data_IF_425129653322
#
_entry.id   IF_425129653322
#
_cell.length_a   1.000
_cell.length_b   1.000
_cell.length_c   1.000
_cell.angle_alpha   90.00
_cell.angle_beta   90.00
_cell.angle_gamma   90.00
#
_symmetry.space_group_name_H-M   'P 1'
#
loop_
_entity.id
_entity.type
_entity.pdbx_description
1 polymer ?
#
# COMPACT_ATOMS: atom_id res chain seq x y z
N UNK A 1 -88.86 -71.52 -67.34
CA UNK A 1 -90.09 -72.15 -67.09
C UNK A 1 -89.84 -71.53 -65.76
N UNK A 2 -90.81 -70.72 -65.42
CA UNK A 2 -90.66 -69.55 -64.17
C UNK A 2 -89.39 -68.83 -62.98
N UNK A 3 -90.21 -67.56 -63.50
CA UNK A 3 -90.34 -66.15 -62.56
C UNK A 3 -90.18 -66.13 -60.83
N UNK A 4 -89.39 -65.18 -60.59
CA UNK A 4 -89.72 -64.63 -59.96
C UNK A 4 -88.42 -63.41 -59.71
N UNK A 5 -88.65 -61.99 -60.53
CA UNK A 5 -89.45 -60.89 -59.74
C UNK A 5 -88.91 -60.12 -57.89
N UNK A 6 -88.34 -59.49 -58.38
CA UNK A 6 -87.98 -58.52 -57.16
C UNK A 6 -88.22 -57.92 -55.67
N UNK A 7 -87.45 -58.31 -55.29
CA UNK A 7 -87.31 -57.47 -53.83
C UNK A 7 -85.74 -57.14 -53.46
N UNK A 8 -84.76 -56.47 -54.25
CA UNK A 8 -83.60 -55.82 -53.74
C UNK A 8 -83.67 -54.35 -54.19
N UNK A 9 -84.51 -53.60 -52.73
CA UNK A 9 -84.72 -52.29 -53.07
C UNK A 9 -85.36 -51.72 -51.59
N UNK A 10 -84.71 -52.19 -50.29
CA UNK A 10 -85.18 -51.18 -49.59
C UNK A 10 -84.40 -51.31 -47.74
N UNK A 11 -83.07 -51.79 -48.08
CA UNK A 11 -82.44 -52.08 -46.85
C UNK A 11 -80.95 -51.74 -47.10
N UNK A 12 -80.92 -50.73 -47.71
CA UNK A 12 -79.15 -49.82 -47.89
C UNK A 12 -79.52 -48.37 -48.06
N UNK A 13 -79.60 -47.75 -47.00
CA UNK A 13 -79.98 -46.55 -47.32
C UNK A 13 -79.84 -45.81 -45.49
N UNK A 14 -79.11 -46.52 -44.63
CA UNK A 14 -78.98 -45.92 -43.36
C UNK A 14 -77.44 -46.08 -43.27
N UNK A 15 -76.69 -45.28 -42.88
CA UNK A 15 -75.42 -45.03 -42.57
C UNK A 15 -74.36 -45.10 -43.86
N UNK A 16 -74.42 -44.21 -44.63
CA UNK A 16 -73.80 -43.11 -44.96
C UNK A 16 -73.86 -42.40 -44.31
N UNK A 17 -73.39 -42.11 -43.28
CA UNK A 17 -73.17 -40.08 -42.71
C UNK A 17 -71.81 -40.28 -43.82
N UNK A 18 -71.56 -39.31 -44.43
CA UNK A 18 -70.41 -38.66 -44.37
C UNK A 18 -69.30 -38.23 -43.18
N UNK A 19 -68.37 -39.08 -42.57
CA UNK A 19 -67.83 -38.68 -41.31
C UNK A 19 -67.31 -37.21 -42.03
N UNK A 20 -67.88 -36.37 -41.26
CA UNK A 20 -67.64 -35.12 -41.28
C UNK A 20 -66.20 -35.68 -40.84
N UNK A 21 -65.24 -35.63 -41.17
CA UNK A 21 -63.89 -35.48 -40.34
C UNK A 21 -64.54 -34.11 -39.78
N UNK A 22 -64.67 -34.14 -38.42
CA UNK A 22 -64.58 -33.13 -37.49
C UNK A 22 -63.30 -31.90 -38.14
N UNK A 23 -63.30 -31.17 -38.83
CA UNK A 23 -62.70 -29.77 -39.43
C UNK A 23 -62.85 -29.44 -38.14
N UNK A 24 -61.24 -29.25 -37.38
CA UNK A 24 -60.42 -28.61 -36.31
C UNK A 24 -61.44 -27.50 -36.61
N UNK A 25 -61.65 -26.66 -35.42
CA UNK A 25 -62.17 -25.18 -35.60
C UNK A 25 -60.32 -24.20 -35.56
N UNK A 26 -60.46 -23.64 -36.33
CA UNK A 26 -59.50 -22.82 -36.29
C UNK A 26 -59.73 -21.62 -36.45
N UNK A 27 -60.04 -20.98 -35.00
CA UNK A 27 -60.58 -19.59 -34.51
C UNK A 27 -59.59 -18.16 -35.23
N UNK A 28 -58.36 -18.31 -35.47
CA UNK A 28 -56.92 -17.35 -35.61
C UNK A 28 -56.85 -17.61 -37.15
N UNK A 29 -57.21 -18.60 -37.50
CA UNK A 29 -56.06 -18.90 -38.81
C UNK A 29 -55.22 -19.37 -39.49
N UNK A 30 -54.22 -19.68 -37.89
CA UNK A 30 -52.80 -20.34 -38.01
C UNK A 30 -52.52 -21.29 -38.66
N UNK A 31 -53.32 -21.82 -38.64
CA UNK A 31 -52.79 -23.57 -39.67
C UNK A 31 -52.98 -24.75 -38.04
N UNK A 32 -53.28 -24.13 -36.98
CA UNK A 32 -53.58 -25.45 -35.22
C UNK A 32 -54.92 -24.93 -35.54
N UNK A 33 -55.70 -26.61 -35.20
CA UNK A 33 -56.88 -26.71 -34.65
C UNK A 33 -56.97 -26.04 -32.88
N UNK A 34 -57.93 -25.27 -32.85
CA UNK A 34 -58.01 -24.71 -31.41
C UNK A 34 -58.43 -25.89 -30.56
N UNK A 35 -58.26 -27.50 -30.39
CA UNK A 35 -57.87 -28.10 -29.70
C UNK A 35 -56.59 -28.55 -29.53
N UNK A 36 -55.71 -28.24 -29.99
CA UNK A 36 -53.76 -28.70 -30.58
C UNK A 36 -53.17 -27.58 -30.28
N UNK A 37 -54.08 -26.19 -30.25
CA UNK A 37 -53.71 -24.85 -30.38
C UNK A 37 -53.45 -23.92 -28.95
N UNK A 38 -52.29 -23.70 -28.08
CA UNK A 38 -52.30 -23.46 -26.94
C UNK A 38 -52.21 -21.83 -26.99
N UNK A 39 -52.64 -20.97 -28.13
CA UNK A 39 -53.07 -20.07 -28.24
C UNK A 39 -54.16 -19.78 -29.43
N UNK A 40 -55.55 -20.30 -28.83
CA UNK A 40 -56.69 -20.45 -30.03
C UNK A 40 -57.27 -19.42 -30.81
N UNK A 41 -56.81 -17.50 -29.89
CA UNK A 41 -57.24 -16.68 -30.42
C UNK A 41 -56.21 -15.67 -31.28
N UNK A 42 -54.90 -15.77 -31.21
CA UNK A 42 -53.68 -15.82 -31.07
C UNK A 42 -53.19 -16.05 -32.21
N UNK A 43 -53.00 -16.11 -33.71
CA UNK A 43 -51.98 -16.67 -34.80
C UNK A 43 -50.79 -16.40 -34.16
N UNK A 44 -50.19 -17.75 -34.32
CA UNK A 44 -48.64 -17.87 -34.33
C UNK A 44 -48.38 -19.13 -35.08
N UNK A 45 -47.25 -19.21 -34.48
CA UNK A 45 -46.39 -20.91 -35.58
C UNK A 45 -45.32 -21.49 -35.13
N UNK A 46 -45.09 -21.23 -33.55
CA UNK A 46 -44.60 -21.82 -32.73
C UNK A 46 -44.66 -23.66 -32.55
N UNK A 47 -43.88 -24.58 -32.36
CA UNK A 47 -44.10 -26.01 -33.03
C UNK A 47 -43.38 -27.03 -32.44
N UNK A 48 -42.89 -25.96 -30.72
CA UNK A 48 -41.95 -26.79 -30.18
C UNK A 48 -42.48 -27.06 -28.51
N UNK A 49 -42.84 -25.83 -28.02
CA UNK A 49 -43.30 -26.31 -26.87
C UNK A 49 -45.00 -25.90 -26.68
N UNK A 50 -45.57 -24.73 -26.92
CA UNK A 50 -47.00 -24.10 -27.37
C UNK A 50 -47.48 -23.76 -28.19
N UNK A 51 -47.51 -25.19 -29.15
CA UNK A 51 -47.85 -25.30 -30.61
C UNK A 51 -49.27 -24.09 -30.62
N UNK A 52 -48.96 -23.08 -32.13
CA UNK A 52 -49.84 -22.16 -32.26
C UNK A 52 -49.42 -21.16 -31.52
N UNK A 53 -48.46 -20.92 -30.73
CA UNK A 53 -48.36 -19.64 -30.15
C UNK A 53 -47.47 -18.81 -31.33
N UNK A 54 -47.48 -17.46 -30.30
CA UNK A 54 -46.60 -16.73 -31.36
C UNK A 54 -45.35 -16.86 -31.14
N UNK A 55 -44.51 -17.35 -32.11
CA UNK A 55 -42.91 -17.28 -32.59
C UNK A 55 -42.40 -16.07 -33.42
N UNK A 56 -42.11 -15.49 -32.86
CA UNK A 56 -41.29 -14.34 -33.98
C UNK A 56 -40.01 -14.81 -35.14
N UNK A 57 -39.41 -15.12 -33.89
CA UNK A 57 -38.18 -15.37 -35.10
C UNK A 57 -38.20 -16.78 -35.37
N UNK A 58 -38.87 -17.70 -35.66
CA UNK A 58 -39.11 -18.74 -36.23
C UNK A 58 -38.50 -20.28 -35.72
N UNK A 59 -37.64 -19.91 -34.66
CA UNK A 59 -36.76 -21.71 -34.70
C UNK A 59 -37.88 -22.53 -33.96
N UNK A 60 -39.00 -22.03 -33.54
CA UNK A 60 -39.87 -22.98 -33.38
C UNK A 60 -40.23 -23.14 -31.90
N UNK A 61 -39.74 -22.48 -31.03
CA UNK A 61 -39.69 -21.97 -29.44
C UNK A 61 -41.07 -21.02 -29.50
N UNK A 62 -42.35 -20.59 -28.43
CA UNK A 62 -42.82 -19.04 -28.09
C UNK A 62 -42.42 -18.19 -27.86
N UNK A 63 -42.62 -16.80 -27.86
CA UNK A 63 -42.66 -16.48 -27.67
C UNK A 63 -42.93 -15.80 -25.72
N UNK A 64 -42.77 -15.32 -24.77
CA UNK A 64 -42.78 -15.21 -23.42
C UNK A 64 -43.94 -14.21 -23.67
N UNK A 65 -45.60 -14.53 -22.69
CA UNK A 65 -46.23 -13.80 -22.61
C UNK A 65 -46.96 -13.89 -21.20
N UNK A 66 -47.93 -12.78 -20.91
CA UNK A 66 -48.14 -13.06 -19.50
C UNK A 66 -48.70 -14.30 -18.60
N UNK A 67 -49.13 -15.53 -18.96
CA UNK A 67 -49.23 -16.64 -18.70
C UNK A 67 -48.07 -17.36 -18.77
N UNK A 68 -47.11 -17.42 -19.62
CA UNK A 68 -45.62 -18.48 -20.02
C UNK A 68 -44.48 -17.68 -19.99
N UNK A 69 -43.88 -17.34 -19.18
CA UNK A 69 -42.78 -16.70 -18.94
C UNK A 69 -41.66 -17.30 -19.57
N UNK A 70 -40.47 -17.03 -19.37
CA UNK A 70 -39.38 -17.86 -19.44
C UNK A 70 -38.70 -19.06 -18.82
N UNK A 71 -39.39 -18.62 -16.84
CA UNK A 71 -39.12 -19.82 -16.23
C UNK A 71 -40.28 -20.90 -16.62
N UNK A 72 -41.18 -20.43 -17.35
CA UNK A 72 -41.89 -21.53 -17.67
C UNK A 72 -41.91 -22.61 -19.10
N UNK A 73 -40.10 -22.40 -19.56
CA UNK A 73 -40.03 -23.00 -20.68
C UNK A 73 -40.62 -21.94 -22.01
N UNK A 74 -41.12 -20.77 -22.08
CA UNK A 74 -40.99 -19.45 -23.72
C UNK A 74 -39.36 -19.53 -23.70
N UNK A 75 -39.32 -19.33 -25.25
CA UNK A 75 -38.57 -18.68 -26.00
C UNK A 75 -37.35 -17.49 -24.42
N UNK A 76 -36.27 -17.83 -24.84
CA UNK A 76 -35.63 -16.95 -23.45
C UNK A 76 -35.06 -15.44 -24.49
N UNK A 77 -34.73 -15.95 -25.86
CA UNK A 77 -34.52 -14.99 -26.90
C UNK A 77 -35.41 -14.87 -28.04
N UNK A 78 -36.62 -14.53 -27.64
CA UNK A 78 -37.26 -14.37 -28.98
C UNK A 78 -37.41 -12.83 -30.08
N UNK A 79 -36.26 -12.90 -30.95
CA UNK A 79 -35.52 -11.90 -31.76
C UNK A 79 -34.09 -13.02 -32.28
N UNK A 80 -33.95 -13.85 -31.62
CA UNK A 80 -32.82 -14.62 -32.09
C UNK A 80 -33.54 -16.07 -32.32
N UNK A 81 -33.44 -16.48 -33.77
CA UNK A 81 -33.77 -18.08 -34.05
C UNK A 81 -32.72 -18.85 -34.01
N UNK A 82 -31.48 -18.51 -33.26
CA UNK A 82 -30.32 -19.10 -33.09
C UNK A 82 -30.14 -20.06 -31.45
N UNK A 83 -31.26 -18.94 -30.43
CA UNK A 83 -30.96 -19.49 -29.59
C UNK A 83 -32.63 -19.37 -28.57
N UNK A 84 -33.46 -20.34 -27.95
CA UNK A 84 -34.55 -20.37 -27.57
C UNK A 84 -33.94 -20.36 -25.65
N UNK A 85 -32.78 -21.45 -25.20
CA UNK A 85 -32.65 -21.51 -23.79
C UNK A 85 -31.68 -20.77 -23.29
N UNK A 86 -32.54 -20.13 -21.88
CA UNK A 86 -31.61 -19.55 -20.55
C UNK A 86 -32.00 -20.43 -19.35
N UNK A 87 -31.13 -20.87 -18.64
CA UNK A 87 -31.07 -21.86 -17.43
C UNK A 87 -31.21 -21.11 -16.53
N UNK A 88 -30.66 -20.02 -15.80
CA UNK A 88 -30.23 -19.66 -15.15
C UNK A 88 -30.52 -17.94 -15.62
N UNK A 89 -30.98 -17.57 -16.08
CA UNK A 89 -31.64 -16.30 -16.69
C UNK A 89 -30.82 -15.22 -16.52
N UNK A 90 -29.41 -15.39 -16.94
CA UNK A 90 -28.70 -14.22 -16.81
C UNK A 90 -28.43 -13.63 -18.18
N UNK A 91 -29.16 -14.06 -19.39
CA UNK A 91 -29.44 -13.29 -20.54
C UNK A 91 -28.15 -14.00 -21.59
N UNK A 92 -27.40 -14.84 -21.04
CA UNK A 92 -26.61 -15.88 -21.70
C UNK A 92 -27.73 -16.92 -22.75
N UNK A 93 -27.33 -17.76 -23.64
CA UNK A 93 -28.17 -18.65 -24.50
C UNK A 93 -27.02 -19.81 -23.85
N UNK A 94 -27.52 -20.74 -23.64
CA UNK A 94 -26.89 -22.31 -22.85
C UNK A 94 -26.84 -23.06 -24.77
N UNK A 95 -27.30 -22.49 -25.35
CA UNK A 95 -26.71 -23.26 -26.88
C UNK A 95 -25.59 -23.75 -27.57
N UNK A 96 -25.11 -25.17 -27.46
CA UNK A 96 -24.04 -25.14 -27.93
C UNK A 96 -23.21 -25.27 -29.04
N UNK A 97 -22.44 -24.11 -29.40
CA UNK A 97 -22.08 -23.78 -30.52
C UNK A 97 -22.48 -22.02 -31.08
N UNK A 98 -22.67 -21.53 -30.11
CA UNK A 98 -23.30 -19.86 -30.22
C UNK A 98 -22.11 -19.33 -29.57
N UNK A 99 -20.82 -18.16 -30.36
CA UNK A 99 -20.04 -17.82 -29.40
C UNK A 99 -19.95 -16.81 -28.42
N UNK A 100 -21.57 -16.68 -28.09
CA UNK A 100 -22.10 -15.92 -26.59
C UNK A 100 -22.82 -17.07 -26.12
N UNK A 101 -22.85 -18.23 -26.30
CA UNK A 101 -22.80 -19.12 -25.47
C UNK A 101 -22.40 -19.18 -24.29
N UNK A 102 -23.45 -19.38 -23.13
CA UNK A 102 -22.96 -19.13 -21.30
C UNK A 102 -21.96 -20.49 -21.07
N UNK A 103 -21.04 -20.08 -20.59
CA UNK A 103 -19.90 -20.75 -20.14
C UNK A 103 -20.68 -21.61 -18.66
N UNK A 104 -21.27 -20.71 -17.82
CA UNK A 104 -21.76 -21.15 -16.56
C UNK A 104 -23.10 -21.83 -16.65
N UNK A 105 -23.75 -22.58 -17.35
CA UNK A 105 -25.16 -22.78 -17.94
C UNK A 105 -26.28 -22.80 -16.29
N UNK A 106 -25.65 -23.16 -15.02
CA UNK A 106 -26.55 -23.01 -13.64
C UNK A 106 -26.33 -22.03 -12.69
N UNK A 107 -25.55 -21.11 -13.19
CA UNK A 107 -24.54 -19.82 -12.28
C UNK A 107 -24.77 -18.71 -12.56
N UNK A 108 -26.10 -17.96 -12.57
CA UNK A 108 -26.36 -16.81 -12.86
C UNK A 108 -24.82 -15.65 -12.90
N UNK A 109 -24.29 -14.83 -13.87
CA UNK A 109 -23.35 -14.40 -14.02
C UNK A 109 -23.85 -13.17 -15.38
N UNK A 110 -22.83 -12.36 -15.21
CA UNK A 110 -22.44 -11.39 -16.35
C UNK A 110 -21.33 -11.26 -16.95
N UNK A 111 -20.19 -12.08 -16.95
CA UNK A 111 -19.29 -12.16 -17.69
C UNK A 111 -19.08 -12.03 -19.45
N UNK A 112 -17.77 -11.66 -19.52
CA UNK A 112 -17.81 -11.42 -21.10
C UNK A 112 -16.93 -11.48 -21.83
N UNK A 113 -15.45 -11.34 -20.97
CA UNK A 113 -14.56 -11.59 -21.17
C UNK A 113 -14.08 -13.22 -20.56
N UNK A 114 -13.23 -14.07 -21.58
CA UNK A 114 -12.77 -15.69 -21.14
C UNK A 114 -13.67 -16.52 -21.22
N UNK A 115 -15.26 -15.94 -20.20
CA UNK A 115 -16.26 -16.59 -19.87
C UNK A 115 -17.26 -15.90 -19.90
N UNK A 116 -18.22 -16.18 -20.49
CA UNK A 116 -19.88 -15.71 -20.77
C UNK A 116 -20.76 -16.58 -20.37
N UNK A 117 -21.22 -15.44 -19.27
CA UNK A 117 -22.17 -16.01 -18.19
C UNK A 117 -22.32 -16.08 -16.94
N UNK A 118 -20.50 -16.37 -16.63
CA UNK A 118 -20.45 -16.79 -15.42
C UNK A 118 -20.29 -15.79 -14.57
N UNK A 119 -20.08 -15.57 -13.25
CA UNK A 119 -20.56 -14.60 -11.67
C UNK A 119 -19.06 -13.60 -11.96
N UNK A 120 -19.93 -12.42 -11.81
CA UNK A 120 -18.51 -11.31 -11.88
C UNK A 120 -19.26 -10.49 -11.05
N UNK A 121 -18.72 -10.30 -9.89
CA UNK A 121 -18.73 -9.64 -8.77
C UNK A 121 -18.89 -8.26 -8.88
N UNK A 122 -17.78 -7.49 -9.40
CA UNK A 122 -17.49 -5.95 -9.91
C UNK A 122 -18.12 -5.61 -10.72
N UNK A 123 -18.70 -6.22 -11.64
CA UNK A 123 -18.92 -6.04 -12.90
C UNK A 123 -18.09 -5.52 -14.24
N UNK A 124 -16.90 -5.70 -14.05
CA UNK A 124 -15.86 -5.23 -15.19
C UNK A 124 -15.82 -6.46 -15.88
N UNK A 125 -16.58 -7.21 -16.12
CA UNK A 125 -17.16 -8.21 -17.55
C UNK A 125 -15.73 -9.18 -17.14
N UNK A 126 -14.92 -9.55 -16.43
CA UNK A 126 -14.06 -10.55 -15.96
C UNK A 126 -14.84 -11.53 -14.89
N UNK A 127 -14.92 -12.77 -15.16
CA UNK A 127 -15.22 -13.81 -14.05
C UNK A 127 -14.73 -13.98 -13.19
N UNK A 128 -15.01 -13.90 -11.68
CA UNK A 128 -14.44 -14.05 -10.70
C UNK A 128 -13.52 -14.89 -10.65
N UNK A 129 -13.59 -16.06 -11.48
CA UNK A 129 -12.35 -17.29 -11.35
C UNK A 129 -10.96 -17.09 -12.19
N UNK A 130 -11.26 -15.64 -12.57
CA UNK A 130 -9.91 -15.12 -14.00
C UNK A 130 -9.68 -14.01 -13.58
N UNK A 131 -10.32 -13.82 -12.29
CA UNK A 131 -10.00 -11.75 -12.35
C UNK A 131 -8.94 -11.68 -10.96
N UNK A 132 -8.30 -11.19 -11.38
CA UNK A 132 -7.39 -10.54 -9.95
C UNK A 132 -7.88 -9.98 -9.28
N UNK A 133 -8.83 -9.18 -9.38
CA UNK A 133 -9.29 -7.88 -8.05
C UNK A 133 -11.03 -8.27 -8.18
N UNK A 134 -11.21 -9.72 -7.93
CA UNK A 134 -12.54 -9.84 -8.16
C UNK A 134 -13.87 -9.04 -7.40
N UNK A 135 -13.69 -8.08 -6.29
CA UNK A 135 -14.60 -7.34 -5.52
C UNK A 135 -14.30 -5.81 -6.25
N UNK A 136 -13.42 -5.45 -7.01
CA UNK A 136 -13.39 -4.74 -7.57
C UNK A 136 -12.59 -3.26 -6.70
N UNK A 137 -12.08 -3.76 -5.54
CA UNK A 137 -12.21 -2.72 -3.96
C UNK A 137 -10.60 -2.12 -4.52
N UNK A 138 -9.45 -2.44 -5.46
CA UNK A 138 -8.45 -2.08 -5.72
C UNK A 138 -7.55 -2.71 -5.56
N UNK A 139 -7.62 -3.79 -4.63
CA UNK A 139 -6.23 -4.32 -3.88
C UNK A 139 -6.40 -5.92 -4.43
N UNK A 140 -5.24 -6.62 -5.74
CA UNK A 140 -5.67 -7.90 -6.41
C UNK A 140 -5.86 -9.01 -5.05
N UNK A 141 -6.53 -9.89 -5.09
CA UNK A 141 -6.74 -11.17 -4.55
C UNK A 141 -6.10 -11.94 -4.04
N UNK A 142 -4.55 -11.63 -4.66
CA UNK A 142 -3.69 -12.45 -4.03
C UNK A 142 -2.83 -11.64 -2.38
N UNK A 143 -2.92 -10.13 -3.24
CA UNK A 143 -2.60 -9.13 -2.50
C UNK A 143 -3.48 -9.06 -0.47
N UNK A 144 -4.40 -9.42 -0.87
CA UNK A 144 -5.32 -9.16 0.38
C UNK A 144 -5.23 -10.63 1.15
N UNK A 145 -4.84 -12.02 0.06
CA UNK A 145 -4.68 -13.22 1.04
C UNK A 145 -3.10 -12.79 1.74
N UNK A 146 -2.11 -12.17 1.33
CA UNK A 146 -0.63 -11.78 1.61
C UNK A 146 -0.95 -10.93 2.61
N UNK A 147 -1.83 -10.15 2.72
CA UNK A 147 -1.86 -8.99 4.02
C UNK A 147 -2.51 -9.44 4.85
N UNK A 148 -3.39 -10.67 4.69
CA UNK A 148 -3.80 -11.42 6.05
C UNK A 148 -2.78 -11.95 6.77
N UNK A 149 -3.27 -11.29 8.22
CA UNK A 149 -2.71 -12.46 9.31
C UNK A 149 -3.32 -13.07 10.27
N UNK A 150 -2.71 -13.41 10.90
CA UNK A 150 -3.88 -14.88 12.49
C UNK A 150 -4.64 -13.88 12.70
N UNK A 151 -4.51 -12.45 12.82
CA UNK A 151 -5.46 -11.57 13.56
C UNK A 151 -6.34 -11.05 12.91
N UNK A 152 -6.40 -10.58 11.41
CA UNK A 152 -6.90 -10.21 10.31
C UNK A 152 -7.07 -10.85 9.10
N UNK A 153 -7.85 -11.25 8.57
CA UNK A 153 -7.80 -11.99 7.61
C UNK A 153 -9.23 -11.14 6.46
N UNK A 154 -8.21 -10.59 5.32
CA UNK A 154 -9.27 -10.00 4.21
C UNK A 154 -9.79 -10.77 3.12
N UNK A 155 -10.98 -10.81 2.60
CA UNK A 155 -11.75 -11.87 2.28
C UNK A 155 -12.05 -11.07 0.67
N UNK A 156 -11.03 -11.63 -0.18
CA UNK A 156 -11.25 -11.39 -1.78
C UNK A 156 -12.36 -11.36 -2.73
N UNK A 157 -13.59 -11.56 -1.92
CA UNK A 157 -14.69 -11.70 -2.82
C UNK A 157 -15.38 -10.50 -2.02
N UNK A 158 -15.03 -9.52 -0.84
CA UNK A 158 -16.14 -8.69 -0.37
C UNK A 158 -15.15 -7.34 -0.04
N UNK A 159 -15.17 -6.33 -1.00
CA UNK A 159 -14.97 -4.72 -1.27
C UNK A 159 -15.00 -3.87 -0.08
N UNK A 160 -15.66 -5.05 0.54
CA UNK A 160 -15.58 -4.08 2.26
C UNK A 160 -14.37 -4.55 3.29
N UNK A 161 -13.47 -5.24 2.38
CA UNK A 161 -12.69 -6.37 3.41
C UNK A 161 -11.11 -6.06 2.87
N UNK A 162 -11.21 -5.02 2.69
CA UNK A 162 -9.86 -4.42 1.98
C UNK A 162 -8.97 -4.00 2.84
N UNK A 163 -7.39 -4.44 2.73
CA UNK A 163 -6.81 -3.90 3.81
C UNK A 163 -5.98 -2.23 3.22
N UNK A 164 -5.60 -1.70 4.22
CA UNK A 164 -4.78 -0.12 4.28
C UNK A 164 -4.05 -0.32 2.43
N UNK A 165 -3.88 0.76 2.09
CA UNK A 165 -3.33 1.16 1.40
C UNK A 165 -3.32 3.18 1.18
N UNK A 166 -2.16 3.48 1.37
CA UNK A 166 -2.39 4.64 2.10
C UNK A 166 -2.11 5.87 0.56
N UNK A 167 -0.93 5.33 -0.40
CA UNK A 167 -0.74 5.89 -1.77
C UNK A 167 -1.34 5.08 -2.67
N UNK A 168 -2.52 4.24 -2.81
CA UNK A 168 -2.86 3.63 -3.46
C UNK A 168 -2.52 2.86 -5.18
N UNK A 169 -1.29 2.41 -4.62
CA UNK A 169 -0.64 1.99 -5.63
C UNK A 169 -0.81 0.13 -5.83
N UNK A 170 -1.89 -0.71 -5.14
CA UNK A 170 -2.29 -1.83 -5.31
C UNK A 170 -1.89 -2.79 -4.08
N UNK A 171 -0.57 -2.12 -3.58
CA UNK A 171 0.09 -2.51 -2.50
C UNK A 171 -0.40 -2.20 -1.32
N UNK A 172 -0.56 -3.22 -0.33
CA UNK A 172 -1.22 -3.15 0.63
C UNK A 172 -0.25 -2.51 1.77
N UNK A 173 -0.11 -1.39 2.52
CA UNK A 173 0.81 -0.85 4.04
C UNK A 173 1.45 -1.97 4.03
N UNK A 174 0.86 -3.11 4.86
CA UNK A 174 1.68 -4.64 5.61
C UNK A 174 2.30 -4.96 4.43
N UNK A 175 2.39 -4.74 3.56
CA UNK A 175 3.70 -5.62 2.41
C UNK A 175 4.16 -4.36 1.29
N UNK A 176 4.23 -3.07 1.42
CA UNK A 176 4.92 -2.20 1.00
C UNK A 176 6.23 -1.84 1.38
N UNK A 177 6.97 -1.70 1.44
CA UNK A 177 8.36 -1.15 1.57
C UNK A 177 8.53 0.62 1.77
N UNK A 178 7.58 1.32 1.01
CA UNK A 178 7.60 2.68 0.92
C UNK A 178 5.64 3.19 1.11
N UNK A 179 5.36 3.26 1.89
CA UNK A 179 3.69 3.33 2.16
C UNK A 179 2.60 4.62 1.64
N UNK A 180 3.96 5.76 1.33
CA UNK A 180 3.04 6.95 0.88
C UNK A 180 4.08 7.45 -0.20
N UNK A 181 5.15 6.66 -0.62
CA UNK A 181 5.73 6.83 -1.68
C UNK A 181 6.69 8.48 -2.52
N UNK A 182 6.79 8.62 -0.64
CA UNK A 182 7.93 10.23 -1.07
C UNK A 182 9.29 9.55 -1.38
N UNK A 183 9.49 8.30 -1.43
CA UNK A 183 10.94 7.77 -1.89
C UNK A 183 11.47 7.30 -0.56
N UNK A 184 11.12 7.39 0.37
CA UNK A 184 11.63 6.95 1.89
C UNK A 184 11.30 5.21 1.98
N UNK A 185 12.06 4.28 2.40
CA UNK A 185 11.69 3.26 3.08
C UNK A 185 10.97 3.57 4.29
N UNK A 186 9.85 2.79 4.25
CA UNK A 186 9.04 2.85 5.99
C UNK A 186 9.86 2.29 7.10
N UNK A 187 10.98 1.33 6.90
CA UNK A 187 11.80 1.20 8.09
C UNK A 187 13.18 2.20 8.76
N UNK A 188 13.68 3.17 7.46
CA UNK A 188 14.09 4.23 8.29
C UNK A 188 13.50 5.11 8.53
N UNK A 189 12.26 5.53 7.67
CA UNK A 189 11.14 6.62 8.28
C UNK A 189 10.96 6.22 9.56
N UNK A 190 10.81 5.05 10.39
CA UNK A 190 10.41 4.94 11.48
C UNK A 190 11.28 4.90 12.53
N UNK A 191 12.46 4.64 11.76
CA UNK A 191 14.02 4.38 12.57
C UNK A 191 14.70 5.84 13.26
N UNK A 192 13.93 7.04 11.99
CA UNK A 192 14.00 8.70 12.11
C UNK A 192 13.38 9.16 12.72
N UNK A 193 11.97 8.20 13.12
CA UNK A 193 10.56 9.04 13.88
C UNK A 193 9.58 9.58 13.25
N UNK A 194 10.20 10.24 11.90
CA UNK A 194 9.05 10.62 10.84
C UNK A 194 7.64 9.41 10.06
N UNK A 195 6.81 10.37 9.84
CA UNK A 195 5.71 9.19 9.73
C UNK A 195 5.20 8.69 8.50
N UNK A 196 5.84 7.41 8.19
CA UNK A 196 5.94 6.73 6.75
C UNK A 196 4.03 6.62 6.31
N UNK A 197 3.29 6.91 6.49
CA UNK A 197 2.37 7.23 6.02
C UNK A 197 1.56 8.57 5.34
N UNK A 198 2.51 9.71 5.31
CA UNK A 198 2.66 10.92 5.27
C UNK A 198 3.50 11.21 4.37
N UNK A 199 2.98 11.90 3.08
CA UNK A 199 4.35 12.57 2.29
C UNK A 199 5.00 13.62 2.25
N UNK A 200 4.24 14.13 2.91
CA UNK A 200 4.70 15.78 3.10
C UNK A 200 5.60 15.73 4.16
N UNK A 201 6.19 14.31 5.16
CA UNK A 201 6.89 14.39 6.41
C UNK A 201 8.09 13.80 5.96
N UNK A 202 8.99 13.41 5.16
CA UNK A 202 10.74 12.78 5.24
C UNK A 202 10.98 12.93 6.20
N UNK A 203 12.43 11.72 6.73
CA UNK A 203 13.33 12.29 8.00
C UNK A 203 13.89 13.78 7.16
N UNK A 204 14.64 14.31 6.24
CA UNK A 204 15.31 15.53 6.32
C UNK A 204 13.89 17.02 6.87
N UNK A 205 12.89 17.04 6.79
CA UNK A 205 11.97 17.52 6.95
C UNK A 205 11.24 17.77 8.74
N UNK A 206 11.07 16.40 9.22
CA UNK A 206 10.40 16.05 10.62
C UNK A 206 11.09 17.48 11.49
N UNK A 207 11.85 17.27 11.76
CA UNK A 207 12.66 18.38 12.88
C UNK A 207 12.34 20.10 12.22
N UNK A 208 11.12 20.62 13.09
CA UNK A 208 11.02 22.03 12.89
C UNK A 208 10.08 22.49 11.53
N UNK A 209 9.82 21.67 11.12
CA UNK A 209 8.94 21.64 9.46
C UNK A 209 10.12 22.24 8.47
N UNK A 210 11.44 22.13 8.89
CA UNK A 210 12.10 22.79 8.01
C UNK A 210 13.09 21.92 7.50
N UNK A 211 13.68 21.88 5.86
CA UNK A 211 14.44 21.03 5.18
C UNK A 211 15.74 21.00 6.20
N UNK A 212 16.35 20.18 6.87
CA UNK A 212 17.53 20.24 7.61
C UNK A 212 18.60 19.62 7.17
N UNK A 213 18.36 19.29 5.87
CA UNK A 213 19.29 17.98 5.39
C UNK A 213 19.51 17.83 3.81
N UNK A 214 20.53 17.10 3.06
CA UNK A 214 20.58 17.07 1.80
C UNK A 214 21.29 15.84 1.43
N UNK A 215 21.15 15.33 0.69
CA UNK A 215 21.64 14.15 0.33
C UNK A 215 23.33 14.23 -0.60
N UNK A 216 24.60 13.28 -0.44
CA UNK A 216 24.95 13.40 -1.42
C UNK A 216 25.63 12.47 -2.23
N UNK A 217 24.99 12.57 -3.49
CA UNK A 217 25.43 11.23 -4.66
C UNK A 217 26.19 10.86 -5.02
N UNK A 218 27.57 11.53 -4.67
CA UNK A 218 29.22 11.51 -5.08
C UNK A 218 29.65 12.56 -6.08
N UNK A 219 30.82 12.72 -6.09
CA UNK A 219 31.39 14.29 -6.92
C UNK A 219 31.12 15.29 -5.75
N UNK A 220 30.45 16.20 -7.21
CA UNK A 220 30.32 17.57 -6.42
C UNK A 220 28.53 17.77 -6.58
N UNK A 221 27.28 16.51 -6.59
CA UNK A 221 26.10 16.42 -6.74
C UNK A 221 25.71 16.19 -5.65
N UNK A 222 24.61 16.87 -5.15
CA UNK A 222 23.68 16.85 -4.17
C UNK A 222 22.30 17.45 -4.07
N UNK A 223 21.29 16.34 -3.21
CA UNK A 223 20.01 16.72 -3.75
C UNK A 223 18.95 16.23 -2.47
N UNK A 224 17.89 16.69 -2.59
CA UNK A 224 16.91 16.01 -1.80
C UNK A 224 16.01 14.76 -2.22
N UNK A 225 16.56 14.03 -2.46
CA UNK A 225 15.84 12.76 -3.10
C UNK A 225 16.93 11.72 -2.44
N UNK A 226 15.80 10.77 -1.62
CA UNK A 226 16.74 9.50 -1.56
C UNK A 226 16.79 8.56 -2.33
N UNK A 227 18.05 7.76 -2.23
CA UNK A 227 18.61 7.24 -2.96
C UNK A 227 19.79 6.15 -1.72
N UNK A 228 19.18 4.67 -2.20
CA UNK A 228 19.93 3.27 -1.49
C UNK A 228 21.61 3.82 -1.60
N UNK A 229 22.17 3.81 -0.95
CA UNK A 229 24.07 3.51 -0.55
C UNK A 229 24.79 5.12 -0.24
N UNK A 230 23.85 6.08 -0.65
CA UNK A 230 24.54 7.42 -0.45
C UNK A 230 24.78 8.02 0.87
N UNK A 231 25.29 9.33 0.70
CA UNK A 231 25.57 10.09 2.38
C UNK A 231 24.62 10.74 2.81
N UNK A 232 23.69 10.63 3.54
CA UNK A 232 22.55 11.67 4.14
C UNK A 232 23.39 12.75 5.05
N UNK A 233 23.54 13.78 5.14
CA UNK A 233 23.63 14.93 6.03
C UNK A 233 22.59 15.87 6.38
N UNK A 234 22.04 15.13 7.45
CA UNK A 234 20.72 16.35 7.82
C UNK A 234 21.04 15.87 9.74
N UNK A 235 20.00 16.45 9.72
CA UNK A 235 19.40 16.84 11.67
C UNK A 235 18.70 15.16 11.96
N UNK A 236 18.17 15.01 11.35
CA UNK A 236 17.87 13.37 11.55
C UNK A 236 18.61 12.60 11.69
N UNK A 237 19.48 12.20 10.14
CA UNK A 237 20.80 11.39 10.50
C UNK A 237 21.01 11.91 11.68
N UNK A 238 22.05 12.87 11.89
CA UNK A 238 22.69 13.18 13.11
C UNK A 238 21.81 12.96 14.65
N UNK A 239 21.05 12.95 14.76
CA UNK A 239 20.05 12.63 15.96
C UNK A 239 19.84 10.74 16.23
N UNK A 240 19.72 10.02 14.83
CA UNK A 240 19.25 9.14 15.19
C UNK A 240 20.99 7.87 15.61
N UNK A 241 21.71 8.76 14.81
CA UNK A 241 23.78 8.68 15.14
C UNK A 241 24.02 8.40 16.70
N UNK A 242 23.77 10.04 17.11
CA UNK A 242 23.85 10.44 18.75
C UNK A 242 22.83 9.50 19.66
N UNK A 243 21.68 9.07 19.33
CA UNK A 243 21.19 8.33 20.41
C UNK A 243 21.26 7.10 19.73
N UNK A 244 22.46 6.32 19.26
CA UNK A 244 22.78 5.37 18.66
C UNK A 244 23.45 5.03 20.13
N UNK A 245 23.57 3.23 20.15
CA UNK A 245 24.46 3.28 21.49
C UNK A 245 25.83 3.39 21.25
N UNK A 246 26.34 3.92 23.04
CA UNK A 246 27.65 3.86 22.81
C UNK A 246 28.21 5.45 22.13
N UNK A 247 27.67 5.88 21.48
CA UNK A 247 28.08 7.35 20.76
C UNK A 247 28.53 8.40 21.15
N UNK A 248 27.81 8.63 22.54
CA UNK A 248 28.05 10.37 23.41
C UNK A 248 29.46 9.83 23.64
N UNK A 249 29.69 8.76 24.56
CA UNK A 249 30.85 8.18 25.01
C UNK A 249 31.77 8.33 24.20
N UNK A 250 31.98 7.76 23.16
CA UNK A 250 32.93 8.06 22.33
C UNK A 250 33.46 9.27 21.77
N UNK A 251 32.28 9.90 21.09
CA UNK A 251 32.06 11.08 20.47
C UNK A 251 33.31 12.52 21.86
N UNK A 252 32.62 12.39 23.43
CA UNK A 252 33.18 13.33 24.28
C UNK A 252 34.83 12.71 24.51
N UNK A 253 35.71 11.93 24.02
CA UNK A 253 36.86 11.71 24.07
C UNK A 253 37.55 12.51 23.74
N UNK A 254 37.57 13.08 22.33
CA UNK A 254 38.08 13.59 21.53
C UNK A 254 38.21 15.39 22.37
N UNK A 255 36.52 15.57 23.02
CA UNK A 255 36.35 16.50 23.69
C UNK A 255 37.04 16.62 25.11
N UNK A 256 37.27 15.47 25.40
CA UNK A 256 38.06 15.76 27.03
C UNK A 256 39.51 15.59 26.58
N UNK A 257 40.04 15.00 25.95
CA UNK A 257 41.38 15.18 25.23
C UNK A 257 41.79 16.76 24.68
N UNK A 258 40.77 17.31 24.06
CA UNK A 258 41.28 18.62 23.80
C UNK A 258 41.42 19.77 24.92
N UNK A 259 40.12 19.17 25.78
CA UNK A 259 40.45 20.16 27.09
C UNK A 259 41.68 19.55 28.16
N UNK A 260 41.49 18.53 28.25
CA UNK A 260 42.90 18.59 28.97
C UNK A 260 44.38 18.79 28.09
N UNK A 261 44.43 18.71 27.00
CA UNK A 261 46.13 19.23 26.19
C UNK A 261 46.10 20.89 26.69
N UNK A 262 44.52 21.26 26.08
CA UNK A 262 44.47 23.16 26.12
C UNK A 262 45.17 23.10 27.99
N UNK A 263 44.38 22.53 28.75
CA UNK A 263 44.58 23.26 30.35
C UNK A 263 46.32 22.58 30.79
N UNK A 264 46.80 21.41 30.13
CA UNK A 264 48.07 21.13 30.34
C UNK A 264 49.09 22.22 29.88
N UNK A 265 48.88 22.68 28.61
CA UNK A 265 49.65 23.49 27.59
C UNK A 265 49.53 25.09 28.89
N UNK A 266 48.58 24.87 29.19
CA UNK A 266 47.92 26.52 30.08
C UNK A 266 48.99 26.64 31.44
N UNK A 267 48.99 25.51 31.89
CA UNK A 267 49.67 24.76 32.89
C UNK A 267 51.48 24.99 32.53
N UNK A 268 51.87 24.55 31.77
CA UNK A 268 53.48 24.18 31.25
C UNK A 268 53.87 26.09 31.11
N UNK A 269 52.89 26.50 30.42
CA UNK A 269 53.05 27.75 29.99
C UNK A 269 53.70 28.38 31.37
N UNK A 270 52.56 28.56 32.12
CA UNK A 270 52.78 29.76 33.52
C UNK A 270 53.95 29.02 33.81
N UNK A 271 54.09 27.72 33.97
CA UNK A 271 55.68 26.76 35.13
C UNK A 271 56.56 27.77 34.30
N UNK A 272 56.73 27.56 32.96
CA UNK A 272 57.87 28.18 32.18
C UNK A 272 57.81 29.68 32.52
N UNK A 273 57.06 30.43 32.68
CA UNK A 273 57.19 32.08 32.97
C UNK A 273 57.31 31.91 34.44
N UNK A 274 57.29 31.63 35.53
CA UNK A 274 57.54 31.47 36.99
C UNK A 274 58.67 31.13 36.87
N UNK A 275 60.08 30.08 36.38
CA UNK A 275 61.09 29.71 36.30
C UNK A 275 61.74 30.79 35.83
N UNK A 276 61.87 31.57 34.54
CA UNK A 276 62.63 32.53 33.95
C UNK A 276 61.93 34.01 34.68
N UNK A 277 61.62 34.30 35.65
CA UNK A 277 60.92 35.61 36.02
C UNK A 277 61.87 35.68 36.79
N UNK A 278 62.47 37.07 37.55
CA UNK A 278 63.43 36.98 38.00
C UNK A 278 62.96 38.37 39.08
N UNK A 279 62.11 38.89 38.83
CA UNK A 279 61.23 40.52 39.34
C UNK A 279 60.50 39.94 40.53
N UNK A 280 60.43 40.01 41.68
CA UNK A 280 59.29 39.80 42.88
C UNK A 280 58.09 40.50 42.73
N UNK A 281 58.19 41.54 41.80
CA UNK A 281 56.59 42.22 42.10
C UNK A 281 55.73 41.87 40.71
N UNK A 282 56.78 41.25 39.81
CA UNK A 282 56.04 40.43 38.56
C UNK A 282 55.39 38.57 39.57
N UNK A 283 56.26 38.08 39.87
CA UNK A 283 55.94 36.79 40.83
C UNK A 283 54.41 36.37 41.41
N UNK A 284 54.50 37.66 42.40
CA UNK A 284 53.01 38.23 42.78
C UNK A 284 51.98 38.12 41.95
N UNK A 285 52.23 39.44 40.79
CA UNK A 285 51.14 39.48 40.21
C UNK A 285 50.66 37.85 39.34
N UNK A 286 51.72 37.17 39.17
CA UNK A 286 51.31 35.78 38.50
C UNK A 286 50.91 35.49 39.36
N UNK A 287 50.81 35.15 40.53
CA UNK A 287 50.04 34.63 42.12
C UNK A 287 48.77 34.66 41.87
N UNK A 288 48.44 36.22 41.87
CA UNK A 288 47.34 36.48 41.64
C UNK A 288 46.35 36.07 39.92
N UNK A 289 47.18 35.63 39.28
CA UNK A 289 46.33 35.42 38.13
C UNK A 289 46.00 34.05 38.27
N UNK A 290 47.24 33.26 38.91
CA UNK A 290 46.68 31.48 38.76
C UNK A 290 45.33 31.14 39.96
N UNK A 291 45.56 32.31 40.65
CA UNK A 291 44.47 32.22 42.08
C UNK A 291 43.14 32.38 41.09
N UNK A 292 43.10 33.28 40.02
CA UNK A 292 41.64 33.84 39.66
C UNK A 292 41.70 32.29 38.54
N UNK A 293 42.89 31.77 37.79
CA UNK A 293 42.59 31.10 37.12
C UNK A 293 41.95 29.73 37.41
N UNK A 294 42.13 29.36 38.82
CA UNK A 294 41.50 28.24 39.80
C UNK A 294 40.22 28.66 39.97
N UNK A 295 39.66 29.85 40.05
CA UNK A 295 38.54 30.58 40.71
C UNK A 295 37.42 30.10 39.49
N UNK A 296 37.89 30.53 38.14
CA UNK A 296 37.32 30.48 37.06
C UNK A 296 37.47 29.08 36.47
N UNK A 297 37.93 27.87 37.10
CA UNK A 297 37.88 26.74 36.85
C UNK A 297 38.88 26.21 35.68
N UNK A 298 39.15 27.18 35.23
CA UNK A 298 40.36 27.18 33.62
C UNK A 298 41.54 26.20 33.96
N UNK A 299 42.18 26.13 35.74
CA UNK A 299 42.95 25.21 35.95
C UNK A 299 42.72 24.73 36.87
N UNK A 300 43.15 23.55 36.93
CA UNK A 300 42.92 22.37 37.73
C UNK A 300 43.25 22.95 39.24
N UNK A 301 42.90 22.88 40.45
CA UNK A 301 43.29 23.08 42.23
C UNK A 301 44.78 22.45 42.50
N UNK A 302 44.89 21.02 41.84
CA UNK A 302 46.00 20.47 42.20
C UNK A 302 47.53 20.71 41.04
N UNK A 303 47.04 21.58 40.22
CA UNK A 303 47.65 22.35 39.41
C UNK A 303 48.10 23.81 39.85
N UNK A 304 47.12 24.43 40.36
CA UNK A 304 47.41 25.87 41.28
C UNK A 304 48.29 25.73 42.38
N UNK A 305 47.86 24.44 43.02
CA UNK A 305 48.83 24.10 44.18
C UNK A 305 49.99 24.05 43.92
N UNK A 306 50.56 23.38 42.81
CA UNK A 306 51.60 23.03 42.24
C UNK A 306 52.40 24.42 41.56
N UNK A 307 52.09 24.87 40.90
CA UNK A 307 52.11 26.50 40.38
C UNK A 307 52.65 27.32 41.72
N UNK A 308 52.17 27.33 42.80
CA UNK A 308 52.57 28.25 44.08
C UNK A 308 53.66 28.02 45.19
N UNK A 309 53.59 26.67 45.17
CA UNK A 309 54.82 26.07 45.67
C UNK A 309 56.13 27.01 44.47
N UNK A 310 55.95 26.63 43.51
CA UNK A 310 57.07 26.93 42.57
C UNK A 310 57.41 28.28 42.60
N UNK A 311 56.29 29.14 42.53
CA UNK A 311 56.68 30.66 42.67
C UNK A 311 57.09 30.76 44.44
N UNK A 312 56.78 29.98 45.11
CA UNK A 312 57.30 30.30 46.60
C UNK A 312 58.83 29.92 46.67
N UNK A 313 59.24 28.76 45.80
CA UNK A 313 60.53 28.25 45.56
C UNK A 313 61.63 29.35 45.07
N UNK A 314 61.01 29.72 44.11
CA UNK A 314 61.28 31.00 43.32
C UNK A 314 61.94 32.11 43.94
N UNK A 315 60.83 32.87 44.70
CA UNK A 315 61.12 34.24 45.39
C UNK A 315 62.22 33.57 46.50
N UNK A 316 62.05 32.65 46.87
CA UNK A 316 63.20 31.99 48.07
C UNK A 316 64.86 31.92 47.74
N UNK A 317 64.69 31.36 46.09
CA UNK A 317 65.92 31.26 45.76
C UNK A 317 65.74 33.30 45.19
N UNK A 318 65.63 33.88 44.61
CA UNK A 318 65.74 35.58 44.30
C UNK A 318 65.92 36.00 46.23
N UNK A 319 65.28 35.83 46.84
CA UNK A 319 65.68 36.48 48.25
C UNK A 319 67.23 36.42 48.75
N UNK A 320 68.00 34.96 48.34
CA UNK A 320 68.88 34.64 48.96
C UNK A 320 70.18 34.78 47.96
N UNK A 321 69.72 35.48 46.42
CA UNK A 321 71.05 35.78 45.29
C UNK A 321 71.49 37.58 46.18
N UNK A 322 70.03 38.27 46.33
CA UNK A 322 70.23 39.57 46.61
C UNK A 322 70.69 39.60 48.20
N UNK A 323 70.23 38.72 49.02
CA UNK A 323 71.03 39.10 50.35
C UNK A 323 73.00 38.30 49.95
N UNK A 324 72.87 37.51 49.52
CA UNK A 324 74.40 37.43 49.25
C UNK A 324 74.94 38.68 48.53
N UNK A 325 74.19 39.22 47.29
CA UNK A 325 74.87 40.43 46.28
C UNK A 325 75.15 41.86 47.77
N UNK A 326 74.04 41.90 48.50
CA UNK A 326 74.11 42.89 49.23
C UNK A 326 75.29 42.54 50.31
N UNK A 327 75.83 41.48 51.07
CA UNK A 327 76.70 40.89 51.80
C UNK A 327 78.22 41.52 50.78
N UNK A 328 78.07 41.03 49.51
CA UNK A 328 79.58 41.39 48.74
C UNK A 328 79.90 42.82 48.72
N UNK A 329 78.28 43.75 48.54
CA UNK A 329 78.78 44.81 48.41
C UNK A 329 79.16 45.70 49.78
N UNK A 330 78.51 45.37 50.86
CA UNK A 330 79.43 45.84 52.12
C UNK A 330 80.70 45.42 52.48
N UNK A 331 81.29 44.63 51.96
CA UNK A 331 82.39 44.08 51.93
C UNK A 331 83.50 45.07 51.40
N UNK A 332 82.66 45.67 50.22
CA UNK A 332 83.74 46.16 49.02
C UNK A 332 83.67 47.91 49.44
N UNK A 333 82.75 47.89 50.04
CA UNK A 333 82.54 49.78 50.63
C UNK A 333 83.46 49.77 52.23
N UNK A 334 83.94 48.21 52.83
CA UNK A 334 84.76 48.43 53.76
C UNK A 334 86.23 48.70 53.73
N UNK A 335 86.89 48.11 52.57
CA UNK A 335 88.41 48.77 52.41
C UNK A 335 88.19 50.69 51.65
#
# INVERSE_FOLDING_TARGET
MRVVIHWILFVGLLLALPSVMADGVDSDQDGFDDQDDHCPNQNGNSTSDRFGCLDIDGDGWSNPDSNWTIHNGADAFPSRADAWLDLDMDGFPNHLGLDDSDDCPFTHGYSKVILFGCSDLDNDFVPDAYDDDADGDGIRNEMERAASTGLNLFDPFSANSTPSDVDFDTIPDVLDDDNDNDGWPDELEIERNSDHLNREETPLNRYFGIQTGIIYHGGFTFDSQYDEGEIELSLSWFISVLTGELVIPIALIPIYVFIFVLRQRKFSTIMTVIELENDLERLFDIEQDVNELVRARTLKVYHGLVLRNAIEERENIIANRNSRTKSRHSDFESE
#
